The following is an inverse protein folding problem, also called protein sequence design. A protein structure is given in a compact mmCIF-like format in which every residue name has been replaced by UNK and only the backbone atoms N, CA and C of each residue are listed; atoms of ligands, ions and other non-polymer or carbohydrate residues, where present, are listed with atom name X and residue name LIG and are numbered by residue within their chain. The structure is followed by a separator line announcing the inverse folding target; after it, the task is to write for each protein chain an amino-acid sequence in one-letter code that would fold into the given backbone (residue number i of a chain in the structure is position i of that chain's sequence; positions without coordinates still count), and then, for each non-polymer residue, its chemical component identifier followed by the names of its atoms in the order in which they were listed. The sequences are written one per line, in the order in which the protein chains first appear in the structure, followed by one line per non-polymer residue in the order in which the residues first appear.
data_IF_060632868364
#
_entry.id   IF_060632868364
#
_cell.length_a   1.000
_cell.length_b   1.000
_cell.length_c   1.000
_cell.angle_alpha   90.00
_cell.angle_beta   90.00
_cell.angle_gamma   90.00
#
_symmetry.space_group_name_H-M   'P 1'
#
loop_
_entity.id
_entity.type
_entity.pdbx_description
1 polymer ?
#
# COMPACT_ATOMS: atom_id res chain seq x y z
N UNK A 1 -4.52 28.12 2.45
CA UNK A 1 -3.94 27.03 3.53
C UNK A 1 -2.43 26.95 3.70
N UNK A 2 -2.27 26.86 5.29
CA UNK A 2 -0.62 27.31 5.71
C UNK A 2 -0.22 26.32 6.38
N UNK A 3 1.48 25.84 5.68
CA UNK A 3 1.88 24.68 6.09
C UNK A 3 3.33 25.30 6.67
N UNK A 4 3.96 25.35 8.03
CA UNK A 4 4.79 25.87 8.59
C UNK A 4 5.12 26.92 8.01
N UNK A 5 5.98 27.33 7.36
CA UNK A 5 6.61 28.65 6.59
C UNK A 5 5.88 28.95 5.43
N UNK A 6 5.22 27.77 4.78
CA UNK A 6 4.61 28.07 3.31
C UNK A 6 3.23 28.36 3.24
N UNK A 7 3.17 29.08 2.69
CA UNK A 7 1.15 29.83 1.98
C UNK A 7 1.03 29.09 0.48
N UNK A 8 -0.11 28.43 0.97
CA UNK A 8 -0.69 27.88 -0.89
C UNK A 8 -2.12 28.22 -0.67
N UNK A 9 -2.48 29.05 -1.92
CA UNK A 9 -3.41 29.51 -2.57
C UNK A 9 -4.05 28.13 -2.77
N UNK A 10 -5.27 27.34 -3.17
CA UNK A 10 -5.78 26.94 -3.61
C UNK A 10 -6.86 26.86 -4.46
N UNK A 11 -6.69 26.50 -5.63
CA UNK A 11 -8.06 26.24 -6.68
C UNK A 11 -8.33 25.41 -6.91
N UNK A 12 -9.78 25.26 -6.85
CA UNK A 12 -10.08 23.87 -7.62
C UNK A 12 -11.01 24.33 -8.47
N UNK A 13 -11.09 23.45 -9.75
CA UNK A 13 -11.52 23.43 -11.14
C UNK A 13 -12.01 22.07 -11.48
N UNK A 14 -13.14 21.95 -12.08
CA UNK A 14 -13.08 21.00 -13.11
C UNK A 14 -12.28 21.28 -14.39
N UNK A 15 -11.72 19.58 -14.60
CA UNK A 15 -11.07 19.37 -15.58
C UNK A 15 -11.53 18.07 -16.35
N UNK A 16 -11.70 17.89 -17.66
CA UNK A 16 -12.74 16.77 -18.32
C UNK A 16 -11.43 15.67 -18.29
N UNK A 17 -12.21 14.52 -17.88
CA UNK A 17 -11.91 13.19 -17.72
C UNK A 17 -10.40 12.91 -19.10
N UNK A 18 -9.38 12.49 -18.28
CA UNK A 18 -8.27 11.96 -19.79
C UNK A 18 -8.27 10.78 -19.72
N UNK A 19 -9.20 9.50 -19.80
CA UNK A 19 -9.19 8.13 -19.85
C UNK A 19 -7.85 7.50 -20.56
N UNK A 20 -7.37 6.53 -19.93
CA UNK A 20 -5.71 5.87 -20.77
C UNK A 20 -7.30 4.73 -21.81
N UNK A 21 -6.61 3.59 -22.77
CA UNK A 21 -7.39 2.83 -23.52
C UNK A 21 -8.01 2.15 -22.30
N UNK A 22 -9.20 1.63 -22.67
CA UNK A 22 -9.11 0.34 -22.05
C UNK A 22 -8.20 -0.70 -22.00
N UNK A 23 -8.19 -1.56 -20.73
CA UNK A 23 -7.38 -2.50 -20.25
C UNK A 23 -8.24 -3.52 -19.62
N UNK A 24 -8.43 -4.74 -19.90
CA UNK A 24 -8.85 -5.91 -19.22
C UNK A 24 -7.71 -6.58 -18.43
N UNK A 25 -6.41 -5.95 -17.86
CA UNK A 25 -5.99 -6.65 -17.25
C UNK A 25 -6.21 -6.13 -15.88
N UNK A 26 -5.75 -7.41 -14.93
CA UNK A 26 -6.37 -7.03 -13.31
C UNK A 26 -5.64 -7.46 -12.42
N UNK A 27 -4.98 -6.73 -11.51
CA UNK A 27 -4.35 -7.01 -10.16
C UNK A 27 -4.78 -7.07 -8.89
N UNK A 28 -4.28 -8.14 -8.67
CA UNK A 28 -4.25 -7.64 -6.69
C UNK A 28 -3.25 -7.39 -5.79
N UNK A 29 -3.34 -6.77 -4.85
CA UNK A 29 -2.22 -5.91 -4.57
C UNK A 29 -2.53 -6.21 -3.00
N UNK A 30 -1.56 -6.92 -1.61
CA UNK A 30 -1.26 -7.36 -0.85
C UNK A 30 -0.64 -6.31 -0.23
N UNK A 31 -1.03 -5.45 0.97
CA UNK A 31 -0.19 -3.76 1.24
C UNK A 31 0.34 -4.53 2.32
N UNK A 32 1.71 -3.86 2.68
CA UNK A 32 2.85 -4.14 3.77
C UNK A 32 2.97 -2.79 4.30
N UNK A 33 3.95 -3.26 5.63
CA UNK A 33 4.93 -2.23 6.29
C UNK A 33 6.55 -2.92 6.11
N UNK A 34 6.95 -4.02 5.75
CA UNK A 34 8.27 -4.33 5.58
C UNK A 34 8.25 -5.65 5.70
N UNK A 35 9.27 -6.45 4.35
CA UNK A 35 10.17 -5.05 3.52
C UNK A 35 9.56 -4.40 2.20
N UNK A 36 8.57 -5.06 2.02
CA UNK A 36 7.33 -4.72 1.10
C UNK A 36 6.45 -3.32 1.62
N UNK A 37 6.11 -2.47 0.89
CA UNK A 37 5.30 -1.92 0.69
C UNK A 37 3.90 -2.08 -0.09
N UNK A 38 3.94 -2.89 -1.03
CA UNK A 38 2.61 -3.88 -1.59
C UNK A 38 3.23 -5.13 -2.11
N UNK A 39 2.69 -5.90 -2.22
CA UNK A 39 3.07 -7.37 -3.55
C UNK A 39 1.84 -7.44 -4.22
N UNK A 40 2.07 -7.79 -5.55
CA UNK A 40 1.01 -7.94 -6.54
C UNK A 40 1.03 -9.75 -6.68
N UNK A 41 -0.10 -9.72 -7.15
CA UNK A 41 -0.60 -11.29 -7.46
C UNK A 41 0.64 -11.67 -9.06
N UNK A 42 1.00 -10.84 -9.71
CA UNK A 42 1.76 -11.54 -10.64
C UNK A 42 3.53 -11.50 -9.56
N UNK A 43 3.47 -11.09 -8.60
CA UNK A 43 5.00 -11.53 -7.66
C UNK A 43 5.76 -10.15 -7.78
N UNK A 44 4.90 -9.03 -8.95
CA UNK A 44 6.17 -8.01 -8.25
C UNK A 44 5.82 -7.19 -6.44
N UNK A 45 7.19 -7.23 -5.94
CA UNK A 45 7.72 -6.38 -5.09
C UNK A 45 7.61 -5.46 -4.56
N UNK A 46 7.29 -4.29 -4.03
CA UNK A 46 7.84 -2.97 -4.45
C UNK A 46 8.14 -2.44 -2.85
N UNK A 47 9.41 -2.34 -2.74
CA UNK A 47 10.16 -1.64 -1.16
C UNK A 47 9.24 -0.96 -0.16
N UNK A 48 9.75 -0.92 1.02
CA UNK A 48 8.90 -0.06 1.55
C UNK A 48 9.75 0.68 1.57
N UNK A 49 10.02 2.37 1.23
CA UNK A 49 10.47 3.00 1.26
C UNK A 49 11.24 3.83 2.59
N UNK A 50 10.41 3.83 4.07
CA UNK A 50 10.79 3.82 5.28
C UNK A 50 11.68 5.06 5.51
N UNK A 51 11.00 6.01 4.81
CA UNK A 51 11.10 7.44 5.08
C UNK A 51 11.21 8.42 6.66
N UNK A 52 10.50 7.46 7.28
CA UNK A 52 10.10 7.75 8.69
C UNK A 52 11.75 7.46 9.27
N UNK A 53 11.78 6.06 9.45
CA UNK A 53 12.67 5.49 10.11
C UNK A 53 13.89 5.93 9.87
N UNK A 54 14.21 6.42 8.38
CA UNK A 54 15.61 6.63 7.77
C UNK A 54 15.52 8.29 8.92
N UNK A 55 14.81 8.77 8.83
CA UNK A 55 14.62 10.16 9.31
C UNK A 55 14.18 10.56 10.87
N UNK A 56 13.92 8.72 11.57
CA UNK A 56 13.87 9.15 13.16
C UNK A 56 14.66 9.73 14.03
N UNK A 57 16.12 9.23 14.17
CA UNK A 57 17.32 9.99 14.93
C UNK A 57 17.21 11.30 14.74
N UNK A 58 16.70 12.28 13.47
CA UNK A 58 17.28 13.56 13.27
C UNK A 58 16.15 14.20 13.52
N UNK A 59 14.64 13.78 14.10
CA UNK A 59 13.46 13.74 14.24
C UNK A 59 13.77 14.02 15.33
N UNK A 60 13.60 12.76 16.43
CA UNK A 60 13.84 12.69 17.63
C UNK A 60 15.10 14.46 18.67
N UNK A 61 16.25 14.24 17.76
CA UNK A 61 16.67 15.18 18.06
C UNK A 61 16.18 16.47 18.04
N UNK A 62 15.89 16.66 17.12
CA UNK A 62 15.01 17.88 16.50
C UNK A 62 13.85 18.41 17.70
N UNK A 63 13.35 17.07 18.37
CA UNK A 63 11.60 17.59 18.82
C UNK A 63 12.61 17.42 20.63
N UNK A 64 13.84 16.83 20.80
CA UNK A 64 14.71 17.08 22.57
C UNK A 64 15.30 18.49 22.60
N UNK A 65 15.32 18.83 20.89
CA UNK A 65 16.26 20.25 21.00
C UNK A 65 14.85 21.35 21.15
N UNK A 66 13.70 21.15 20.87
CA UNK A 66 12.57 21.31 21.00
C UNK A 66 12.25 21.97 22.35
N UNK A 67 12.00 20.19 22.76
CA UNK A 67 11.44 20.26 24.63
C UNK A 67 11.97 21.32 25.79
N UNK A 68 13.53 21.46 25.51
CA UNK A 68 14.02 21.97 26.43
C UNK A 68 13.64 23.58 26.13
N UNK A 69 13.66 24.05 24.94
CA UNK A 69 13.09 25.34 24.89
C UNK A 69 12.26 26.24 25.53
N UNK A 70 12.48 27.10 26.10
CA UNK A 70 10.61 28.12 27.21
C UNK A 70 10.35 28.40 26.09
N UNK A 71 8.91 28.14 26.77
CA UNK A 71 7.30 28.85 25.82
C UNK A 71 7.95 30.56 25.75
N UNK A 72 7.34 30.37 24.20
CA UNK A 72 6.96 32.02 24.24
C UNK A 72 8.41 32.77 23.67
N UNK A 73 9.49 32.18 23.76
CA UNK A 73 10.91 32.53 23.34
C UNK A 73 11.47 32.23 21.50
N UNK A 74 11.69 33.03 21.08
CA UNK A 74 12.11 33.28 19.68
C UNK A 74 13.34 31.88 19.40
N UNK A 75 13.49 31.50 20.05
CA UNK A 75 14.55 30.23 20.15
C UNK A 75 13.97 28.45 19.76
N UNK A 76 12.26 28.89 20.82
CA UNK A 76 11.56 27.69 20.55
C UNK A 76 10.75 27.74 19.36
N UNK A 77 10.40 28.85 18.47
CA UNK A 77 9.32 29.01 17.16
C UNK A 77 10.89 28.52 16.00
N UNK A 78 12.08 29.01 16.20
CA UNK A 78 12.89 28.43 15.31
C UNK A 78 13.18 27.06 15.54
N UNK A 79 13.18 26.34 16.62
CA UNK A 79 13.41 24.74 17.09
C UNK A 79 11.92 23.86 16.35
N UNK A 80 10.82 24.62 16.76
CA UNK A 80 9.28 24.24 16.23
C UNK A 80 9.71 24.24 14.03
N UNK A 81 9.85 25.37 13.97
CA UNK A 81 10.24 25.32 12.34
C UNK A 81 10.83 24.12 11.76
N UNK A 82 12.00 24.42 12.68
CA UNK A 82 13.14 22.88 12.14
C UNK A 82 12.59 21.25 12.10
N UNK A 83 11.57 20.83 13.20
CA UNK A 83 10.44 19.94 13.33
C UNK A 83 9.56 19.85 12.24
N UNK A 84 9.26 21.00 12.27
CA UNK A 84 8.12 20.93 11.03
C UNK A 84 8.77 20.68 9.75
N UNK A 85 9.69 21.35 9.28
CA UNK A 85 10.43 21.16 8.13
C UNK A 85 10.41 19.83 8.08
N UNK A 86 11.61 18.94 9.10
CA UNK A 86 11.39 17.57 9.10
C UNK A 86 10.08 16.46 8.54
N UNK A 87 9.36 16.77 9.24
CA UNK A 87 8.07 16.50 9.02
C UNK A 87 7.38 16.39 7.88
N UNK A 88 7.24 17.67 7.35
CA UNK A 88 7.09 17.89 5.55
C UNK A 88 7.52 17.48 4.85
N UNK A 89 9.43 17.21 5.04
CA UNK A 89 10.25 16.77 3.90
C UNK A 89 9.81 14.93 3.90
N UNK A 90 9.38 14.58 5.24
CA UNK A 90 9.26 13.04 5.26
C UNK A 90 7.53 12.85 4.72
N UNK A 91 6.39 13.65 4.67
CA UNK A 91 4.94 13.70 4.06
C UNK A 91 5.44 13.82 2.72
N UNK A 92 6.26 14.78 2.08
CA UNK A 92 6.38 15.10 0.49
C UNK A 92 7.30 13.80 0.45
N UNK A 93 8.23 12.97 0.92
CA UNK A 93 8.99 11.68 -0.11
C UNK A 93 7.68 10.85 -0.12
N UNK A 94 6.97 10.34 1.15
CA UNK A 94 6.13 9.74 1.22
C UNK A 94 4.84 9.59 -0.25
N UNK A 95 3.83 10.90 -0.08
CA UNK A 95 3.49 11.04 -1.01
C UNK A 95 4.24 10.86 -2.66
N UNK A 96 4.96 11.59 -2.72
CA UNK A 96 6.03 11.35 -3.88
C UNK A 96 6.07 9.45 -4.44
N UNK A 97 6.40 8.75 -3.34
CA UNK A 97 6.43 7.44 -3.82
C UNK A 97 5.43 7.12 -4.07
N UNK A 98 3.99 7.56 -2.96
CA UNK A 98 2.52 7.10 -3.56
C UNK A 98 2.07 7.60 -5.01
N UNK A 99 2.38 8.43 -5.16
CA UNK A 99 2.04 9.36 -6.91
C UNK A 99 2.84 8.04 -7.76
N UNK A 100 4.03 7.85 -7.53
CA UNK A 100 5.00 6.91 -8.70
C UNK A 100 4.26 5.34 -8.61
N UNK A 101 4.14 4.80 -7.31
CA UNK A 101 3.69 3.57 -7.57
C UNK A 101 2.04 3.38 -8.18
N UNK A 102 0.67 4.39 -7.43
CA UNK A 102 -0.38 4.72 -8.10
C UNK A 102 -0.16 4.81 -9.46
N UNK A 103 0.63 5.59 -10.14
CA UNK A 103 0.56 5.91 -11.68
C UNK A 103 1.30 4.64 -12.73
N UNK A 104 2.00 3.85 -11.52
CA UNK A 104 2.73 2.46 -12.11
C UNK A 104 1.14 2.06 -12.21
N UNK A 105 0.51 1.34 -11.35
CA UNK A 105 -0.47 0.52 -11.41
C UNK A 105 -1.77 1.08 -12.56
N UNK A 106 -1.93 2.14 -12.64
CA UNK A 106 -3.23 2.41 -13.39
C UNK A 106 -2.75 2.75 -14.91
N UNK A 107 -1.37 2.79 -15.13
CA UNK A 107 -1.04 2.82 -16.41
C UNK A 107 -1.23 1.46 -17.20
N UNK A 108 -1.05 -0.06 -16.50
CA UNK A 108 -1.13 -0.86 -16.80
C UNK A 108 -2.07 -1.89 -16.32
N UNK A 109 -2.55 -1.34 -15.29
CA UNK A 109 -3.86 -2.18 -15.20
C UNK A 109 -5.32 -1.94 -14.93
N UNK A 110 -6.50 -2.12 -16.45
CA UNK A 110 -7.67 -1.74 -16.25
C UNK A 110 -8.55 -2.23 -14.58
N UNK A 111 -7.94 -2.89 -14.44
CA UNK A 111 -8.48 -3.11 -12.34
C UNK A 111 -7.49 -3.79 -11.28
N UNK A 112 -7.69 -2.75 -10.21
CA UNK A 112 -7.14 -3.04 -9.19
C UNK A 112 -7.44 -3.47 -7.59
N UNK A 113 -7.68 -4.17 -7.37
CA UNK A 113 -8.18 -4.80 -6.51
C UNK A 113 -7.25 -5.08 -4.94
N UNK A 114 -7.97 -4.45 -3.76
CA UNK A 114 -7.13 -4.64 -2.58
C UNK A 114 -8.22 -4.87 -1.43
N UNK A 115 -7.25 -5.37 -0.30
CA UNK A 115 -8.21 -5.68 0.92
C UNK A 115 -9.17 -4.37 1.26
N UNK A 116 -10.08 -4.53 1.87
CA UNK A 116 -11.02 -3.35 2.83
C UNK A 116 -10.33 -3.17 4.21
N UNK A 117 -9.00 -3.05 4.49
CA UNK A 117 -8.63 -3.26 5.93
C UNK A 117 -9.10 -1.75 6.55
N UNK A 118 -9.48 -2.57 7.73
CA UNK A 118 -9.79 -1.31 8.79
C UNK A 118 -8.29 -0.14 9.43
N UNK A 119 -8.21 0.15 8.03
CA UNK A 119 -7.06 0.92 8.40
C UNK A 119 -6.73 2.10 9.90
N UNK A 120 -8.22 2.44 10.30
CA UNK A 120 -8.05 3.36 10.85
C UNK A 120 -7.30 2.58 12.64
N UNK A 121 -8.59 1.28 12.62
CA UNK A 121 -8.02 0.87 14.18
C UNK A 121 -6.80 0.25 13.64
N UNK A 122 -6.52 -0.68 12.73
CA UNK A 122 -5.17 -1.02 12.72
C UNK A 122 -3.63 0.38 12.92
N UNK A 123 -3.88 1.67 12.81
CA UNK A 123 -2.80 2.28 13.13
C UNK A 123 -3.35 2.73 14.48
N UNK A 124 -3.80 2.13 15.01
CA UNK A 124 -3.91 2.21 16.32
C UNK A 124 -3.67 1.26 17.35
N UNK A 125 -2.94 0.18 16.56
CA UNK A 125 -2.32 -1.21 16.76
C UNK A 125 -0.98 -1.59 17.19
N UNK A 126 -0.39 -2.44 17.30
CA UNK A 126 0.70 -2.65 17.69
C UNK A 126 2.05 -2.35 16.58
N UNK A 127 0.81 -2.33 15.20
CA UNK A 127 1.55 -2.22 13.92
C UNK A 127 1.52 -1.24 13.18
N UNK A 128 0.81 -0.18 14.52
CA UNK A 128 0.22 1.58 13.98
C UNK A 128 1.93 2.14 13.01
N UNK A 129 3.07 1.82 13.69
CA UNK A 129 4.56 2.66 13.54
C UNK A 129 4.91 2.43 11.87
N UNK A 130 4.46 0.94 11.56
CA UNK A 130 4.61 0.86 10.68
C UNK A 130 3.88 1.22 9.31
N UNK A 131 2.31 1.02 9.94
CA UNK A 131 1.21 1.71 8.91
C UNK A 131 1.02 3.39 8.61
N UNK A 132 1.37 3.94 10.09
CA UNK A 132 2.03 5.45 9.54
C UNK A 132 3.29 5.87 8.64
N UNK A 133 4.02 4.94 8.85
CA UNK A 133 5.27 5.08 7.82
C UNK A 133 4.52 4.79 6.38
N UNK A 134 4.31 3.93 6.05
CA UNK A 134 3.87 3.22 5.18
C UNK A 134 2.61 4.43 4.22
N UNK A 135 1.75 4.74 5.21
CA UNK A 135 0.55 5.77 4.88
C UNK A 135 -0.42 5.45 3.97
N UNK A 136 -1.06 4.33 4.23
CA UNK A 136 -1.79 2.99 3.00
C UNK A 136 -2.93 4.24 2.79
N UNK A 137 -3.51 4.56 3.88
CA UNK A 137 -4.76 5.57 3.46
C UNK A 137 -4.56 6.48 2.88
N UNK A 138 -3.63 7.13 2.85
CA UNK A 138 -3.36 8.24 1.40
C UNK A 138 -3.17 7.81 0.65
N UNK A 139 -2.34 6.49 0.37
CA UNK A 139 -2.03 5.23 -1.02
C UNK A 139 -2.83 5.31 -1.78
N UNK A 140 -4.00 4.26 -1.10
CA UNK A 140 -5.40 4.32 -1.18
C UNK A 140 -6.54 5.00 -1.67
N UNK A 141 -6.24 6.21 -1.26
CA UNK A 141 -6.97 7.72 -1.69
C UNK A 141 -6.39 8.03 -2.86
N UNK A 142 -5.32 8.29 -2.77
CA UNK A 142 -4.07 8.70 -4.68
C UNK A 142 -4.36 7.46 -5.31
N UNK A 143 -4.26 6.45 -5.08
CA UNK A 143 -4.70 5.17 -5.97
C UNK A 143 -6.37 5.19 -6.71
N UNK A 144 -7.28 5.70 -5.47
CA UNK A 144 -8.40 5.95 -6.13
C UNK A 144 -9.03 6.79 -6.83
N UNK A 145 -8.28 8.38 -6.83
CA UNK A 145 -8.51 9.31 -7.95
C UNK A 145 -8.06 8.97 -8.92
N UNK A 146 -6.52 8.77 -9.25
CA UNK A 146 -5.83 8.53 -10.02
C UNK A 146 -6.73 7.38 -11.13
N UNK A 147 -7.43 6.03 -10.75
CA UNK A 147 -7.54 5.18 -11.19
C UNK A 147 -8.89 6.04 -11.74
N UNK A 148 -9.80 6.43 -11.34
CA UNK A 148 -11.06 7.25 -11.81
C UNK A 148 -10.82 8.09 -12.89
N UNK A 149 -9.98 9.00 -12.80
CA UNK A 149 -9.19 10.31 -14.29
C UNK A 149 -8.69 9.30 -15.10
N UNK A 150 -8.17 8.19 -15.38
CA UNK A 150 -7.64 7.18 -15.98
C UNK A 150 -8.75 6.37 -16.66
N UNK A 151 -10.20 6.20 -16.08
CA UNK A 151 -11.04 5.32 -16.34
C UNK A 151 -10.86 3.75 -16.01
N UNK A 152 -10.22 3.56 -14.67
CA UNK A 152 -9.65 2.37 -14.35
C UNK A 152 -10.75 2.24 -13.43
N UNK A 153 -10.74 0.73 -12.53
CA UNK A 153 -11.29 0.69 -11.22
C UNK A 153 -10.48 0.45 -9.96
N UNK A 154 -11.10 0.94 -9.21
CA UNK A 154 -10.59 -0.11 -7.89
C UNK A 154 -11.38 -0.67 -7.03
N UNK A 155 -11.32 -1.92 -6.92
CA UNK A 155 -11.95 -2.83 -6.20
C UNK A 155 -11.45 -3.34 -4.93
N UNK A 156 -12.69 -2.64 -3.43
CA UNK A 156 -12.32 -3.67 -2.20
C UNK A 156 -12.97 -4.62 -2.14
N UNK A 157 -11.90 -6.02 -1.77
CA UNK A 157 -12.76 -7.10 -0.85
C UNK A 157 -12.22 -7.59 0.30
N UNK A 158 -13.37 -8.10 1.09
CA UNK A 158 -13.61 -8.70 2.75
C UNK A 158 -11.92 -9.59 2.72
N UNK A 159 -11.07 -9.14 3.49
CA UNK A 159 -9.82 -9.70 4.15
C UNK A 159 -9.85 -11.12 4.42
N UNK A 160 -10.77 -11.35 4.81
CA UNK A 160 -11.01 -12.72 5.95
C UNK A 160 -10.31 -13.76 5.15
N UNK A 161 -9.02 -13.94 5.66
CA UNK A 161 -8.35 -15.44 5.19
C UNK A 161 -7.74 -15.37 3.97
N UNK A 162 -7.55 -14.01 3.30
CA UNK A 162 -6.54 -13.94 1.93
C UNK A 162 -5.27 -14.61 2.31
N UNK A 163 -4.61 -14.43 3.33
CA UNK A 163 -3.21 -14.77 3.97
C UNK A 163 -3.37 -16.02 4.32
N UNK A 164 -4.10 -16.64 4.14
CA UNK A 164 -4.44 -18.03 4.84
C UNK A 164 -4.63 -19.54 4.01
N UNK A 165 -5.59 -18.94 2.99
CA UNK A 165 -5.87 -19.82 1.98
C UNK A 165 -5.08 -20.20 0.91
N UNK A 166 -5.23 -21.43 0.18
CA UNK A 166 -4.09 -21.60 -0.50
C UNK A 166 -4.96 -21.18 -1.99
N UNK A 167 -3.89 -20.16 -2.63
CA UNK A 167 -4.93 -19.81 -4.07
C UNK A 167 -4.60 -20.73 -5.26
N UNK A 168 -4.48 -21.77 -4.86
CA UNK A 168 -4.12 -23.00 -5.86
C UNK A 168 -5.76 -23.93 -5.92
N UNK A 169 -5.61 -24.56 -4.39
CA UNK A 169 -6.68 -25.36 -4.05
C UNK A 169 -7.66 -25.13 -2.81
N UNK A 170 -7.66 -23.83 -2.33
CA UNK A 170 -8.50 -23.33 -1.31
C UNK A 170 -8.12 -23.83 -0.03
N UNK A 171 -7.54 -24.74 -0.05
CA UNK A 171 -6.55 -25.29 1.70
C UNK A 171 -6.26 -24.62 2.34
N UNK A 172 -7.14 -24.14 3.74
CA UNK A 172 -6.82 -23.09 4.60
C UNK A 172 -5.87 -23.59 5.72
N UNK A 173 -4.85 -22.68 5.81
CA UNK A 173 -4.19 -22.98 7.30
C UNK A 173 -3.58 -21.81 7.44
N UNK A 174 -3.61 -21.57 8.68
CA UNK A 174 -3.15 -20.41 9.48
C UNK A 174 -1.53 -20.37 9.69
N UNK A 175 -0.63 -19.74 8.85
CA UNK A 175 1.12 -19.52 8.57
C UNK A 175 1.25 -18.44 9.95
N UNK A 176 2.55 -18.65 10.81
CA UNK A 176 2.88 -17.33 11.08
C UNK A 176 3.53 -16.57 10.06
N UNK A 177 3.94 -15.62 10.57
CA UNK A 177 4.44 -13.97 10.11
C UNK A 177 5.46 -14.19 9.38
N UNK A 178 6.21 -14.88 10.39
CA UNK A 178 8.17 -15.35 9.58
C UNK A 178 8.11 -16.22 8.68
N UNK A 179 7.00 -16.95 8.16
CA UNK A 179 7.10 -17.79 7.16
C UNK A 179 6.51 -17.46 5.92
N UNK A 180 7.81 -17.44 5.02
CA UNK A 180 7.72 -16.23 3.51
C UNK A 180 7.45 -17.32 2.49
N UNK A 181 7.83 -18.20 2.47
CA UNK A 181 7.38 -19.39 1.28
C UNK A 181 7.03 -20.69 2.15
N UNK A 182 5.94 -20.97 1.45
CA UNK A 182 5.44 -22.75 2.23
C UNK A 182 4.60 -23.39 1.12
N UNK A 183 4.76 -24.99 1.14
CA UNK A 183 4.42 -25.71 0.53
C UNK A 183 3.02 -26.05 0.88
N UNK A 184 1.77 -26.22 -0.11
CA UNK A 184 0.53 -26.51 0.59
C UNK A 184 0.45 -28.30 0.67
N UNK A 185 0.10 -28.18 1.89
CA UNK A 185 -0.16 -29.72 2.34
C UNK A 185 -1.13 -30.40 1.42
N UNK A 186 -2.34 -29.65 0.81
CA UNK A 186 -3.20 -30.76 0.15
C UNK A 186 -3.23 -30.72 -1.01
N UNK A 187 -2.15 -29.57 -1.86
CA UNK A 187 -2.28 -29.78 -3.13
C UNK A 187 -0.74 -29.48 -3.61
N UNK A 188 0.50 -29.09 -3.03
CA UNK A 188 1.69 -29.41 -3.21
C UNK A 188 2.27 -28.13 -3.76
N UNK A 189 1.47 -27.19 -3.88
CA UNK A 189 2.00 -25.64 -4.61
C UNK A 189 2.94 -25.21 -3.68
N UNK A 190 4.02 -24.94 -4.13
CA UNK A 190 5.22 -24.29 -3.68
C UNK A 190 4.88 -22.28 -3.33
N UNK A 191 4.23 -21.43 -2.65
CA UNK A 191 4.25 -20.05 -2.54
C UNK A 191 5.15 -19.27 -1.79
N UNK A 192 5.05 -18.35 -2.38
CA UNK A 192 5.07 -17.16 -1.35
C UNK A 192 3.96 -16.50 -0.73
N UNK A 193 3.80 -16.09 0.58
CA UNK A 193 2.74 -15.67 1.37
C UNK A 193 2.51 -14.34 1.03
N UNK A 194 3.25 -13.90 0.43
CA UNK A 194 2.65 -12.34 0.64
C UNK A 194 1.71 -11.92 -1.35
N UNK A 195 2.50 -13.05 -2.09
CA UNK A 195 2.38 -13.18 -2.99
C UNK A 195 0.78 -14.05 -3.58
N UNK A 196 0.32 -15.14 -2.70
CA UNK A 196 -0.48 -15.90 -2.55
C UNK A 196 -1.41 -15.48 -1.71
N UNK A 197 -1.32 -13.72 -0.87
CA UNK A 197 -2.26 -13.26 -0.45
C UNK A 197 -2.79 -12.65 -1.70
N UNK A 198 -2.07 -12.01 -2.81
CA UNK A 198 -2.87 -10.90 -3.51
C UNK A 198 -3.31 -11.51 -4.53
N UNK A 199 -3.16 -12.67 -4.53
CA UNK A 199 -3.73 -13.97 -5.89
C UNK A 199 -5.26 -14.15 -5.26
N UNK A 200 -5.25 -14.45 -3.87
CA UNK A 200 -6.62 -14.56 -3.16
C UNK A 200 -7.69 -13.29 -3.25
N UNK A 201 -6.46 -12.04 -3.35
CA UNK A 201 -7.48 -10.99 -2.84
C UNK A 201 -8.03 -10.66 -4.65
N UNK A 202 -7.08 -11.01 -5.43
CA UNK A 202 -7.85 -10.93 -7.04
C UNK A 202 -8.85 -11.79 -7.38
N UNK A 203 -8.88 -13.03 -6.52
CA UNK A 203 -10.19 -14.05 -7.13
C UNK A 203 -11.14 -13.49 -6.23
N UNK A 204 -11.06 -12.68 -5.17
CA UNK A 204 -12.29 -12.26 -4.32
C UNK A 204 -12.86 -11.19 -5.40
N UNK A 205 -12.41 -10.14 -5.98
CA UNK A 205 -13.43 -9.96 -7.11
C UNK A 205 -13.86 -9.82 -7.69
N UNK A 206 -14.28 -11.63 -8.29
CA UNK A 206 -14.58 -12.02 -9.37
C UNK A 206 -15.70 -13.11 -8.74
N UNK A 207 -15.62 -13.51 -7.49
CA UNK A 207 -16.27 -14.78 -7.05
C UNK A 207 -17.32 -13.01 -5.82
N UNK A 208 -18.55 -13.90 -6.02
CA UNK A 208 -19.60 -12.83 -5.36
C UNK A 208 -19.51 -13.29 -3.74
N UNK A 209 -20.14 -12.85 -2.85
CA UNK A 209 -20.74 -12.92 -1.71
C UNK A 209 -20.35 -14.50 -0.95
N UNK A 210 -21.26 -15.57 -2.42
CA UNK A 210 -22.08 -16.72 -2.35
C UNK A 210 -20.80 -17.83 -2.51
N UNK A 211 -19.47 -17.20 -2.64
CA UNK A 211 -18.33 -18.34 -2.58
C UNK A 211 -18.42 -18.87 -3.99
N UNK A 212 -19.28 -19.00 -5.23
CA UNK A 212 -19.12 -19.28 -6.34
C UNK A 212 -18.07 -18.85 -7.54
N UNK A 213 -17.51 -19.22 -7.62
CA UNK A 213 -15.97 -18.86 -8.48
C UNK A 213 -16.50 -18.89 -9.90
N UNK A 214 -16.72 -18.16 -10.56
CA UNK A 214 -16.56 -18.15 -12.46
C UNK A 214 -15.47 -19.09 -12.79
N UNK A 215 -15.55 -19.65 -13.41
CA UNK A 215 -14.71 -20.72 -13.65
C UNK A 215 -13.49 -20.14 -14.50
N UNK A 216 -12.17 -20.58 -14.17
CA UNK A 216 -11.00 -20.96 -14.67
C UNK A 216 -10.29 -19.30 -14.60
N UNK A 217 -9.81 -18.59 -14.15
CA UNK A 217 -8.21 -17.91 -14.05
C UNK A 217 -7.42 -18.54 -15.72
N UNK A 218 -7.42 -17.79 -16.63
CA UNK A 218 -7.08 -17.94 -17.82
C UNK A 218 -5.61 -17.88 -17.46
N UNK A 219 -4.69 -19.80 -17.41
CA UNK A 219 -3.63 -19.46 -17.25
C UNK A 219 -2.32 -18.97 -18.07
N UNK A 220 -2.36 -17.96 -17.35
CA UNK A 220 -1.47 -17.48 -18.02
C UNK A 220 0.09 -17.47 -17.75
N UNK A 221 0.91 -18.01 -18.86
CA UNK A 221 2.13 -18.56 -18.27
C UNK A 221 3.03 -18.75 -17.04
N UNK A 222 3.07 -19.58 -16.07
CA UNK A 222 4.19 -20.09 -15.46
C UNK A 222 5.72 -19.22 -16.04
N UNK A 223 6.01 -18.27 -14.93
CA UNK A 223 7.34 -17.63 -15.46
C UNK A 223 8.48 -18.99 -14.97
N UNK A 224 8.80 -19.60 -16.31
CA UNK A 224 9.85 -20.44 -15.74
C UNK A 224 10.69 -20.21 -14.53
N UNK A 225 10.94 -20.40 -14.05
CA UNK A 225 12.33 -20.13 -12.97
C UNK A 225 13.25 -19.89 -13.41
N UNK A 226 14.38 -18.79 -13.47
CA UNK A 226 15.93 -18.91 -13.50
C UNK A 226 16.53 -20.16 -13.19
N UNK A 227 17.33 -20.84 -13.51
CA UNK A 227 17.93 -22.13 -13.14
C UNK A 227 18.57 -21.97 -12.09
N UNK A 228 19.07 -22.67 -11.31
CA UNK A 228 20.29 -23.20 -10.19
C UNK A 228 21.06 -22.27 -10.02
#
# INVERSE_FOLDING_TARGET
KREGEHWYIIFITEVDPKPLPPSEEAIGIDLGTNPHFLVTSEGEMVEAPRHFQKAEEKLAKAQRELSRKKKGKSGRKKARLKVAKLHRKIANQRRDFHHKVARKLVNRYGTIVHEDLNILALSRSYVAKGIHDAGWAAFLQILAYKAEEAGRRVIKVDPKYTSQDCPVCGHREKKPLWVRAYTCPQCGALLHRDVAAAQNILARAWTGPSGETPRAFPQGNTPRSPGL
#
